data_IF_072534039108
#
_entry.id   IF_072534039108
#
_cell.length_a   1.000
_cell.length_b   1.000
_cell.length_c   1.000
_cell.angle_alpha   90.00
_cell.angle_beta   90.00
_cell.angle_gamma   90.00
#
_symmetry.space_group_name_H-M   'P 1'
#
loop_
_entity.id
_entity.type
_entity.pdbx_description
1 polymer ?
#
# COMPACT_ATOMS: atom_id res chain seq x y z
N UNK A 1 7.43 0.66 17.09
CA UNK A 1 8.32 -0.07 16.45
C UNK A 1 9.15 0.81 15.37
N UNK A 2 10.52 0.43 15.32
CA UNK A 2 11.17 0.94 14.31
C UNK A 2 11.22 -0.11 12.83
N UNK A 3 10.83 0.49 11.73
CA UNK A 3 10.04 -0.37 10.94
C UNK A 3 11.78 0.14 9.89
N UNK A 4 12.13 -0.62 9.57
CA UNK A 4 13.70 -0.38 8.65
C UNK A 4 12.77 -0.71 7.33
N UNK A 5 13.02 0.85 6.67
CA UNK A 5 12.75 0.80 5.13
C UNK A 5 13.49 0.29 4.10
N UNK A 6 13.54 -1.08 4.28
CA UNK A 6 14.02 -1.95 3.19
C UNK A 6 13.01 -1.72 2.14
N UNK A 7 13.20 -1.07 1.42
CA UNK A 7 12.28 -0.71 -0.13
C UNK A 7 12.85 -2.06 -1.00
N UNK A 8 11.50 -2.87 -0.92
CA UNK A 8 12.13 -4.15 -2.23
C UNK A 8 12.58 -3.57 -3.05
N UNK A 9 12.54 -2.46 -4.06
CA UNK A 9 12.70 -1.68 -5.74
C UNK A 9 11.70 -2.19 -6.63
N UNK A 10 10.83 -3.18 -5.78
CA UNK A 10 9.93 -3.65 -6.88
C UNK A 10 8.59 -2.99 -7.09
N UNK A 11 7.94 -3.42 -6.24
CA UNK A 11 6.65 -2.76 -6.72
C UNK A 11 6.53 -1.26 -6.43
N UNK A 12 6.46 -0.64 -5.06
CA UNK A 12 7.16 0.67 -4.54
C UNK A 12 8.13 1.45 -5.71
N UNK A 13 9.17 0.93 -6.01
CA UNK A 13 9.67 1.84 -7.33
C UNK A 13 9.22 1.60 -8.76
N UNK A 14 8.61 0.64 -9.23
CA UNK A 14 8.13 0.54 -10.25
C UNK A 14 6.65 1.67 -9.99
N UNK A 15 5.85 1.96 -9.24
CA UNK A 15 4.82 3.04 -9.00
C UNK A 15 5.50 3.94 -9.23
N UNK A 16 6.47 4.12 -8.42
CA UNK A 16 7.09 5.90 -8.43
C UNK A 16 7.45 6.13 -9.83
N UNK A 17 8.32 5.09 -10.45
CA UNK A 17 8.87 5.33 -11.81
C UNK A 17 7.95 5.25 -13.19
N UNK A 18 6.24 4.90 -12.43
CA UNK A 18 5.37 5.14 -13.60
C UNK A 18 4.41 6.13 -13.54
N UNK A 19 4.78 6.64 -12.13
CA UNK A 19 3.29 7.15 -11.61
C UNK A 19 3.69 8.69 -10.64
N UNK A 20 4.53 8.68 -10.71
CA UNK A 20 5.44 9.57 -10.26
C UNK A 20 5.08 9.88 -8.60
N UNK A 21 4.59 9.21 -7.97
CA UNK A 21 4.08 8.84 -6.86
C UNK A 21 4.80 8.55 -5.80
N UNK A 22 5.10 8.87 -4.54
CA UNK A 22 5.32 9.05 -3.25
C UNK A 22 5.42 7.53 -2.85
N UNK A 23 6.40 6.49 -2.73
CA UNK A 23 6.13 5.31 -2.64
C UNK A 23 5.24 4.71 -1.30
N UNK A 24 4.55 3.98 -1.78
CA UNK A 24 3.25 3.60 -1.15
C UNK A 24 3.46 2.52 0.15
N UNK A 25 4.79 2.39 0.18
CA UNK A 25 4.98 0.73 0.77
C UNK A 25 5.34 1.55 2.39
N UNK A 26 5.61 2.28 2.68
CA UNK A 26 5.91 2.60 4.23
C UNK A 26 3.99 2.64 5.25
N UNK A 27 3.66 3.51 4.20
CA UNK A 27 2.00 3.74 4.54
C UNK A 27 1.08 2.52 4.31
N UNK A 28 1.55 1.79 3.62
CA UNK A 28 0.80 0.58 3.12
C UNK A 28 0.96 -0.27 4.72
N UNK A 29 2.41 -0.28 5.42
CA UNK A 29 2.86 -1.15 6.35
C UNK A 29 2.34 -0.52 7.81
N UNK A 30 2.15 0.82 7.98
CA UNK A 30 1.55 1.56 9.01
C UNK A 30 0.20 1.04 9.22
N UNK A 31 -0.45 1.28 7.98
CA UNK A 31 -1.77 1.05 7.78
C UNK A 31 -1.91 -0.46 8.87
N UNK A 32 -1.58 -1.45 7.89
CA UNK A 32 -1.52 -2.65 8.36
C UNK A 32 -1.38 -2.59 9.99
N UNK A 33 -0.32 -2.17 10.55
CA UNK A 33 -0.18 -1.93 11.88
C UNK A 33 -1.31 -1.27 12.56
N UNK A 34 -2.04 -0.27 11.97
CA UNK A 34 -2.48 0.26 12.85
C UNK A 34 -4.51 -0.27 12.37
N UNK A 35 -4.58 -1.37 12.17
CA UNK A 35 -5.53 -1.85 12.01
C UNK A 35 -6.04 -2.86 13.12
N UNK A 36 -7.24 -2.60 12.99
CA UNK A 36 -8.42 -2.83 14.34
C UNK A 36 -8.24 -4.20 14.83
N UNK A 37 -8.12 -5.07 15.83
CA UNK A 37 -8.13 -6.23 16.48
C UNK A 37 -9.77 -6.82 16.65
N UNK A 38 -10.29 -5.50 15.71
CA UNK A 38 -11.43 -6.24 15.01
C UNK A 38 -11.49 -7.46 13.76
N UNK A 39 -12.40 -8.67 14.13
CA UNK A 39 -12.12 -9.10 12.77
C UNK A 39 -12.04 -8.59 11.30
N UNK A 40 -12.88 -7.22 11.09
CA UNK A 40 -13.01 -6.71 10.10
C UNK A 40 -11.55 -5.98 9.81
N UNK A 41 -10.79 -5.27 11.04
CA UNK A 41 -9.56 -4.65 10.88
C UNK A 41 -8.42 -5.95 10.67
N UNK A 42 -8.83 -6.83 10.78
CA UNK A 42 -7.56 -8.14 10.68
C UNK A 42 -8.17 -8.54 9.11
N UNK A 43 -9.45 -8.49 8.77
CA UNK A 43 -9.33 -8.94 7.05
C UNK A 43 -8.86 -8.07 6.86
N UNK A 44 -8.82 -6.44 6.77
CA UNK A 44 -8.00 -5.37 6.21
C UNK A 44 -6.76 -4.85 6.04
N UNK A 45 -6.01 -5.77 7.20
CA UNK A 45 -4.50 -5.70 7.37
C UNK A 45 -4.17 -6.68 6.22
N UNK A 46 -4.92 -7.61 6.26
CA UNK A 46 -4.51 -9.12 5.38
C UNK A 46 -4.78 -8.60 4.03
N UNK A 47 -5.90 -8.02 3.58
CA UNK A 47 -5.84 -7.30 2.09
C UNK A 47 -4.88 -6.43 1.46
N UNK A 48 -4.30 -5.52 2.98
CA UNK A 48 -3.52 -4.12 2.33
C UNK A 48 -2.65 -4.86 1.91
N UNK A 49 -1.50 -5.56 2.72
CA UNK A 49 -0.66 -6.62 2.45
C UNK A 49 -0.64 -7.90 1.65
N UNK A 50 -1.76 -8.14 1.11
CA UNK A 50 -1.71 -9.25 0.06
C UNK A 50 -1.11 -8.46 -0.99
N UNK A 51 0.20 -9.87 -1.96
CA UNK A 51 0.44 -9.68 -3.04
C UNK A 51 -0.15 -10.19 -3.97
N UNK A 52 0.09 -9.82 -5.01
CA UNK A 52 -0.69 -10.57 -6.07
C UNK A 52 0.47 -11.52 -6.95
N UNK A 53 0.15 -12.49 -6.88
CA UNK A 53 1.20 -13.92 -7.85
C UNK A 53 1.10 -13.61 -8.80
N UNK A 54 1.57 -14.69 -9.98
CA UNK A 54 1.13 -14.71 -11.05
C UNK A 54 1.91 -14.16 -12.25
N UNK A 55 1.90 -13.70 -13.23
CA UNK A 55 2.33 -13.21 -14.17
C UNK A 55 1.85 -12.12 -15.12
N UNK A 56 2.45 -11.13 -15.30
CA UNK A 56 2.58 -9.97 -15.92
C UNK A 56 2.18 -8.86 -15.17
N UNK A 57 1.65 -7.59 -15.26
CA UNK A 57 1.92 -6.33 -15.02
C UNK A 57 1.74 -6.07 -13.21
N UNK A 58 0.58 -6.72 -12.86
CA UNK A 58 0.27 -6.63 -11.54
C UNK A 58 1.04 -7.61 -10.39
N UNK A 59 1.65 -8.57 -11.09
CA UNK A 59 2.96 -9.85 -10.42
C UNK A 59 3.63 -8.74 -9.31
N UNK A 60 3.38 -9.47 -8.59
CA UNK A 60 4.14 -9.09 -7.24
C UNK A 60 3.76 -7.42 -6.75
N UNK A 61 2.36 -6.80 -7.64
CA UNK A 61 1.92 -5.77 -6.56
C UNK A 61 1.46 -6.10 -5.56
N UNK A 62 1.62 -5.41 -3.55
CA UNK A 62 1.16 -5.49 -2.99
C UNK A 62 -0.68 -4.87 -3.58
N UNK A 63 -1.61 -4.96 -3.10
CA UNK A 63 -2.95 -4.19 -3.79
C UNK A 63 -2.79 -3.25 -2.86
N UNK A 64 -2.38 -3.12 -1.57
CA UNK A 64 -2.53 -2.07 -0.84
C UNK A 64 -1.60 -0.65 -1.58
N UNK A 65 -0.59 -0.92 -2.33
CA UNK A 65 -0.15 -0.04 -3.01
C UNK A 65 -0.75 0.52 -4.30
N UNK A 66 -1.74 -0.25 -4.87
CA UNK A 66 -1.95 0.28 -5.77
C UNK A 66 -3.38 1.23 -5.37
N UNK A 67 -4.11 0.73 -3.98
CA UNK A 67 -5.22 1.43 -3.74
C UNK A 67 -4.76 2.45 -2.77
N UNK A 68 -3.73 2.67 -2.38
CA UNK A 68 -3.11 4.56 -2.26
C UNK A 68 -2.23 4.95 -3.63
N UNK A 69 -1.61 4.60 -4.13
CA UNK A 69 -1.59 5.32 -5.44
C UNK A 69 -2.97 5.82 -5.99
N UNK A 70 -3.69 4.87 -6.39
CA UNK A 70 -5.29 5.41 -6.90
C UNK A 70 -5.97 6.86 -6.03
N UNK A 71 -5.74 6.16 -4.82
CA UNK A 71 -6.17 7.26 -3.75
C UNK A 71 -5.26 8.36 -3.85
N UNK A 72 -4.06 8.86 -3.98
CA UNK A 72 -3.36 10.29 -4.45
C UNK A 72 -3.11 10.74 -5.20
N UNK A 73 -3.89 9.91 -6.35
CA UNK A 73 -4.12 10.56 -7.75
C UNK A 73 -5.61 11.43 -7.77
N UNK A 74 -6.52 10.51 -6.85
CA UNK A 74 -8.01 10.95 -6.66
C UNK A 74 -7.83 12.14 -5.87
N UNK A 75 -7.51 12.42 -4.75
CA UNK A 75 -7.48 12.82 -3.52
C UNK A 75 -6.23 14.66 -3.32
N UNK A 76 -5.30 13.67 -4.12
CA UNK A 76 -3.86 14.89 -3.88
C UNK A 76 -3.68 14.86 -2.52
N UNK A 77 -4.32 14.54 -1.70
CA UNK A 77 -3.87 14.10 -0.68
C UNK A 77 -3.58 13.00 0.08
N UNK A 78 -2.79 12.16 0.16
CA UNK A 78 -2.41 10.77 0.62
C UNK A 78 -2.77 10.87 2.48
N UNK A 79 -3.27 11.81 3.23
CA UNK A 79 -3.69 11.51 4.34
C UNK A 79 -5.07 11.68 4.91
N UNK A 80 -5.88 12.25 3.62
CA UNK A 80 -7.81 12.38 3.47
C UNK A 80 -8.13 11.08 2.54
N UNK A 81 -7.30 10.31 1.81
CA UNK A 81 -7.32 9.16 1.78
C UNK A 81 -7.45 8.26 3.18
N UNK A 82 -6.71 8.54 4.14
CA UNK A 82 -6.58 7.19 5.16
C UNK A 82 -7.35 7.33 6.03
N UNK A 83 -8.87 8.57 6.27
CA UNK A 83 -9.63 8.91 6.38
C UNK A 83 -11.19 8.11 6.02
N UNK A 84 -10.79 7.51 4.59
CA UNK A 84 -11.69 6.89 3.72
C UNK A 84 -11.93 5.22 4.05
N UNK A 85 -10.42 4.84 4.53
CA UNK A 85 -10.10 3.37 4.78
C UNK A 85 -10.26 2.51 6.31
#
# INVERSE_FOLDING_TARGET
>A
AVVTVADDGGSSGRLRKELDVVPPGDLRMALAALASDSPHGRLWATIIQHRFGGSGALAGHPIGNLILAGLNEVLADPVAALDEL
#
